data_IF_506312978931
#
_entry.id   IF_506312978931
#
_cell.length_a   1.000
_cell.length_b   1.000
_cell.length_c   1.000
_cell.angle_alpha   90.00
_cell.angle_beta   90.00
_cell.angle_gamma   90.00
#
_symmetry.space_group_name_H-M   'P 1'
#
loop_
_entity.id
_entity.type
_entity.pdbx_description
1 polymer ?
#
# COMPACT_ATOMS: atom_id res chain seq x y z
N UNK A 1 -7.81 -2.84 -16.57
CA UNK A 1 -8.43 -2.10 -15.58
C UNK A 1 -9.74 -2.44 -14.86
N UNK A 2 -10.67 -3.10 -15.36
CA UNK A 2 -11.75 -2.89 -14.69
C UNK A 2 -11.89 -4.23 -13.74
N UNK A 3 -11.11 -5.00 -13.99
CA UNK A 3 -10.79 -6.06 -13.35
C UNK A 3 -10.11 -5.77 -11.96
N UNK A 4 -9.22 -4.86 -12.23
CA UNK A 4 -8.55 -4.10 -10.83
C UNK A 4 -9.53 -3.94 -9.70
N UNK A 5 -10.49 -2.80 -10.64
CA UNK A 5 -11.57 -1.97 -9.80
C UNK A 5 -12.41 -3.04 -9.36
N UNK A 6 -13.20 -3.91 -10.30
CA UNK A 6 -13.61 -4.74 -9.21
C UNK A 6 -13.07 -5.63 -8.36
N UNK A 7 -11.75 -6.19 -7.95
CA UNK A 7 -11.38 -6.93 -7.31
C UNK A 7 -10.98 -5.94 -5.77
N UNK A 8 -10.86 -4.44 -6.56
CA UNK A 8 -10.83 -3.91 -5.51
C UNK A 8 -12.16 -3.40 -4.32
N UNK A 9 -13.17 -3.07 -5.24
CA UNK A 9 -14.39 -2.88 -4.69
C UNK A 9 -14.72 -4.26 -3.85
N UNK A 10 -14.55 -5.88 -4.30
CA UNK A 10 -15.18 -6.79 -3.50
C UNK A 10 -14.11 -6.90 -2.49
N UNK A 11 -13.00 -6.71 -2.57
CA UNK A 11 -12.20 -6.59 -1.52
C UNK A 11 -12.33 -5.00 -0.36
N UNK A 12 -12.76 -4.34 -0.73
CA UNK A 12 -13.69 -3.35 0.04
C UNK A 12 -14.68 -3.62 1.08
N UNK A 13 -15.48 -4.69 0.52
CA UNK A 13 -16.88 -5.00 0.61
C UNK A 13 -18.44 -4.19 0.21
N UNK A 14 -17.29 -3.31 -0.99
CA UNK A 14 -18.59 -2.56 -1.56
C UNK A 14 -19.12 -3.47 -3.10
N UNK A 15 -20.09 -3.51 -3.36
CA UNK A 15 -20.90 -3.78 -4.31
C UNK A 15 -20.24 -3.09 -6.04
N UNK A 16 -19.84 -4.60 -6.67
CA UNK A 16 -19.16 -4.43 -8.35
C UNK A 16 -20.21 -4.12 -9.00
N UNK A 17 -20.74 -3.09 -9.45
CA UNK A 17 -21.50 -2.93 -10.95
C UNK A 17 -21.36 -3.64 -12.28
N UNK A 18 -22.46 -4.13 -12.45
CA UNK A 18 -22.80 -5.11 -13.59
C UNK A 18 -21.46 -4.53 -15.01
N UNK A 19 -21.32 -3.02 -15.19
CA UNK A 19 -20.89 -2.67 -16.08
C UNK A 19 -20.07 -1.37 -15.11
N UNK A 20 -18.82 -1.65 -15.29
CA UNK A 20 -17.56 -0.65 -15.02
C UNK A 20 -16.85 0.35 -16.40
N UNK A 21 -17.50 1.82 -16.24
CA UNK A 21 -17.16 2.70 -17.20
C UNK A 21 -16.30 3.73 -16.10
N UNK A 22 -14.73 3.31 -15.85
CA UNK A 22 -13.89 4.77 -15.37
C UNK A 22 -14.02 5.91 -16.36
N UNK A 23 -13.96 6.95 -15.60
CA UNK A 23 -13.89 8.02 -16.38
C UNK A 23 -12.51 8.67 -15.71
N UNK A 24 -11.41 9.16 -16.74
CA UNK A 24 -10.46 9.50 -16.13
C UNK A 24 -10.58 11.72 -15.76
N UNK A 25 -10.32 11.46 -14.47
CA UNK A 25 -10.65 13.06 -14.02
C UNK A 25 -9.72 13.75 -13.34
N UNK A 26 -8.14 12.82 -14.06
CA UNK A 26 -7.35 14.09 -13.66
C UNK A 26 -6.06 13.06 -14.71
N UNK A 27 -5.67 14.06 -15.37
CA UNK A 27 -3.95 13.43 -16.37
C UNK A 27 -2.79 14.17 -15.82
N UNK A 28 -1.83 13.64 -15.41
CA UNK A 28 -0.32 14.60 -14.83
C UNK A 28 0.92 13.88 -15.91
N UNK A 29 1.46 14.58 -16.10
CA UNK A 29 2.90 13.84 -16.97
C UNK A 29 3.90 13.65 -15.48
N UNK A 30 4.57 13.08 -16.22
CA UNK A 30 5.84 12.54 -14.40
C UNK A 30 7.15 12.22 -15.91
N UNK A 31 8.08 12.55 -15.41
CA UNK A 31 9.85 11.92 -16.19
C UNK A 31 9.92 10.63 -15.07
N UNK A 32 9.36 9.95 -14.29
CA UNK A 32 9.28 9.03 -13.72
C UNK A 32 9.33 7.77 -14.33
N UNK A 33 9.71 6.52 -14.13
CA UNK A 33 9.72 5.34 -14.82
C UNK A 33 8.88 4.96 -14.27
N UNK A 34 7.80 4.43 -14.86
CA UNK A 34 6.34 3.61 -14.45
C UNK A 34 7.24 2.48 -13.43
N UNK A 35 7.27 1.45 -14.26
CA UNK A 35 7.97 0.57 -13.23
C UNK A 35 8.66 0.58 -12.28
N UNK A 36 9.32 1.76 -11.63
CA UNK A 36 9.97 2.04 -10.78
C UNK A 36 9.00 2.58 -9.72
N UNK A 37 7.94 2.78 -10.03
CA UNK A 37 6.70 3.43 -8.71
C UNK A 37 7.00 4.23 -7.56
N UNK A 38 7.95 4.79 -7.64
CA UNK A 38 8.37 5.89 -6.16
C UNK A 38 8.58 7.15 -6.35
N UNK A 39 8.31 8.15 -7.56
CA UNK A 39 7.67 9.32 -7.06
C UNK A 39 6.23 9.09 -7.51
N UNK A 40 5.78 9.18 -7.53
CA UNK A 40 4.15 9.49 -7.07
C UNK A 40 3.85 10.95 -6.84
N UNK A 41 2.59 11.09 -7.69
CA UNK A 41 2.18 13.04 -7.71
C UNK A 41 1.27 12.33 -6.79
N UNK A 42 1.11 14.02 -6.38
CA UNK A 42 -0.22 14.44 -5.07
C UNK A 42 -1.32 14.94 -6.15
N UNK A 43 -2.51 13.91 -6.29
CA UNK A 43 -4.12 14.09 -6.86
C UNK A 43 -4.29 15.36 -6.01
N UNK A 44 -4.84 16.29 -7.10
CA UNK A 44 -5.88 17.19 -6.61
C UNK A 44 -7.19 17.03 -5.16
N UNK A 45 -7.51 16.11 -5.76
CA UNK A 45 -8.60 15.26 -4.46
C UNK A 45 -7.60 14.80 -3.08
N UNK A 46 -6.48 14.63 -3.64
CA UNK A 46 -5.35 14.60 -1.84
C UNK A 46 -5.06 15.61 -1.38
N UNK A 47 -5.49 16.91 -1.72
CA UNK A 47 -5.06 18.00 -1.03
C UNK A 47 -5.88 18.30 -0.24
N UNK A 48 -7.17 17.98 -0.40
CA UNK A 48 -8.58 18.60 0.38
C UNK A 48 -8.53 17.64 1.77
N UNK A 49 -8.82 18.42 3.07
CA UNK A 49 -9.11 18.01 4.51
C UNK A 49 -9.55 17.02 4.33
N UNK A 50 -9.41 16.00 5.03
CA UNK A 50 -10.38 15.17 5.57
C UNK A 50 -11.85 14.98 6.60
N UNK A 51 -13.01 14.59 6.61
CA UNK A 51 -13.73 14.59 8.20
C UNK A 51 -13.11 13.48 8.78
N UNK A 52 -13.62 13.44 10.09
CA UNK A 52 -13.60 12.15 10.93
C UNK A 52 -13.90 10.55 10.43
N UNK A 53 -15.17 11.09 9.36
CA UNK A 53 -15.65 9.55 8.66
C UNK A 53 -14.54 9.24 7.66
N UNK A 54 -14.25 10.39 6.73
CA UNK A 54 -13.43 9.98 5.81
C UNK A 54 -12.17 8.95 6.34
N UNK A 55 -11.45 9.85 7.53
CA UNK A 55 -10.43 9.48 8.03
C UNK A 55 -10.27 8.04 8.75
N UNK A 56 -11.88 7.69 9.26
CA UNK A 56 -12.22 6.51 10.05
C UNK A 56 -12.17 5.31 9.16
N UNK A 57 -12.56 5.80 8.03
CA UNK A 57 -12.92 5.01 6.87
C UNK A 57 -11.23 4.22 6.22
N UNK A 58 -10.87 5.54 5.28
CA UNK A 58 -9.84 5.04 5.37
C UNK A 58 -8.63 4.36 5.80
N UNK A 59 -8.73 4.54 7.34
CA UNK A 59 -7.68 4.25 8.46
C UNK A 59 -8.08 2.36 8.71
N UNK A 60 -9.11 2.32 8.70
CA UNK A 60 -10.08 1.07 8.33
C UNK A 60 -9.54 0.10 7.26
N UNK A 61 -9.48 0.55 6.51
CA UNK A 61 -9.12 -0.21 5.17
C UNK A 61 -7.76 0.32 5.01
N UNK A 62 -7.10 0.55 5.65
CA UNK A 62 -5.43 0.67 5.56
C UNK A 62 -4.82 -0.57 6.69
N UNK A 63 -5.42 -0.40 7.90
CA UNK A 63 -5.57 -1.92 8.46
C UNK A 63 -5.87 -2.77 7.99
N UNK A 64 -7.07 -2.99 7.54
CA UNK A 64 -7.36 -4.28 6.50
C UNK A 64 -6.45 -4.82 5.97
N UNK A 65 -6.05 -4.24 4.69
CA UNK A 65 -4.62 -4.12 4.20
C UNK A 65 -3.46 -4.77 4.47
N UNK A 66 -3.00 -4.85 6.01
CA UNK A 66 -1.71 -4.99 6.68
C UNK A 66 -2.10 -6.03 7.68
N UNK A 67 -3.50 -6.34 7.91
CA UNK A 67 -4.18 -7.59 8.10
C UNK A 67 -3.91 -8.69 7.56
N UNK A 68 -4.42 -8.14 6.41
CA UNK A 68 -5.22 -9.26 4.88
C UNK A 68 -3.28 -9.63 4.60
N UNK A 69 -2.35 -8.68 4.26
CA UNK A 69 -0.87 -8.67 3.81
C UNK A 69 -0.76 -9.59 4.62
N UNK A 70 -0.29 -9.74 6.02
CA UNK A 70 0.35 -10.41 7.20
C UNK A 70 -0.17 -11.74 7.13
N UNK A 71 -1.63 -12.18 7.07
CA UNK A 71 -2.20 -13.59 7.20
C UNK A 71 -1.65 -14.18 5.59
N UNK A 72 -1.62 -13.35 4.52
CA UNK A 72 -1.13 -14.09 2.99
C UNK A 72 0.15 -14.42 3.43
N UNK A 73 1.29 -13.24 4.13
CA UNK A 73 2.77 -13.85 4.62
C UNK A 73 2.60 -14.99 5.37
N UNK A 74 1.93 -15.19 6.41
CA UNK A 74 1.81 -16.26 7.72
C UNK A 74 1.31 -17.58 6.78
N UNK A 75 0.91 -17.37 5.30
CA UNK A 75 0.12 -18.56 4.53
C UNK A 75 1.14 -19.46 3.96
N UNK A 76 2.79 -18.54 3.80
CA UNK A 76 3.60 -19.18 2.78
C UNK A 76 4.54 -20.34 3.60
N UNK A 77 4.38 -21.17 2.90
CA UNK A 77 5.24 -22.85 3.69
C UNK A 77 6.84 -22.24 4.26
N UNK A 78 7.46 -21.70 2.83
CA UNK A 78 9.00 -21.37 3.17
C UNK A 78 8.95 -19.80 2.88
N UNK A 79 9.65 -19.22 3.56
CA UNK A 79 9.12 -17.17 3.20
C UNK A 79 10.89 -16.98 2.83
N UNK A 80 11.50 -17.48 2.78
CA UNK A 80 12.80 -17.85 2.26
C UNK A 80 13.03 -18.19 0.78
N UNK A 81 12.61 -18.94 0.36
CA UNK A 81 12.36 -19.57 -0.77
C UNK A 81 11.66 -18.84 -2.02
N UNK A 82 12.29 -18.80 -3.06
CA UNK A 82 11.78 -18.42 -4.23
C UNK A 82 11.99 -18.55 -5.63
N UNK A 83 11.41 -18.97 -6.85
CA UNK A 83 12.22 -19.58 -7.62
C UNK A 83 11.85 -18.44 -9.12
N UNK A 84 11.64 -17.14 -8.34
CA UNK A 84 11.87 -15.66 -8.90
C UNK A 84 13.08 -15.14 -9.63
N UNK A 85 13.68 -14.67 -10.61
CA UNK A 85 14.90 -14.17 -10.62
C UNK A 85 15.08 -13.09 -9.85
N UNK A 86 16.47 -12.87 -9.93
CA UNK A 86 16.65 -11.55 -9.05
C UNK A 86 16.97 -9.87 -10.20
N UNK A 87 16.28 -9.15 -9.76
CA UNK A 87 16.41 -8.03 -10.60
C UNK A 87 16.33 -6.83 -9.89
N UNK A 88 17.09 -5.97 -10.87
CA UNK A 88 17.44 -4.83 -9.87
C UNK A 88 16.87 -3.56 -10.53
N UNK A 89 16.69 -2.29 -9.44
CA UNK A 89 16.29 -1.44 -9.64
C UNK A 89 17.14 -0.11 -9.66
N UNK A 90 16.82 0.99 -10.18
CA UNK A 90 18.28 1.91 -9.33
C UNK A 90 18.34 2.29 -7.73
N UNK A 91 16.93 1.68 -7.16
CA UNK A 91 16.75 1.41 -5.58
C UNK A 91 17.25 0.22 -4.72
N UNK A 92 17.55 -0.42 -5.36
CA UNK A 92 18.39 -2.06 -5.11
C UNK A 92 18.07 -2.94 -6.07
N UNK A 93 17.88 -4.00 -5.41
CA UNK A 93 17.01 -5.49 -5.29
C UNK A 93 15.58 -5.10 -5.19
N UNK A 94 15.14 -5.95 -6.27
CA UNK A 94 13.48 -6.26 -5.99
C UNK A 94 12.97 -7.37 -5.45
N UNK A 95 12.42 -6.89 -4.59
CA UNK A 95 11.77 -8.09 -3.58
C UNK A 95 11.50 -9.49 -4.08
N UNK A 96 11.78 -10.59 -4.15
CA UNK A 96 11.46 -11.96 -4.58
C UNK A 96 10.95 -12.99 -4.13
N UNK A 97 11.39 -13.29 -2.39
CA UNK A 97 10.95 -13.98 -1.64
C UNK A 97 9.50 -13.59 -0.78
N UNK A 98 9.14 -14.08 0.21
CA UNK A 98 7.97 -13.81 0.97
C UNK A 98 8.41 -12.74 1.56
N UNK A 99 9.40 -13.13 2.71
CA UNK A 99 10.29 -12.47 3.46
C UNK A 99 10.41 -10.98 3.28
N UNK A 100 11.43 -11.12 1.83
CA UNK A 100 11.89 -10.13 1.31
C UNK A 100 10.44 -8.99 0.63
N UNK A 101 9.66 -8.98 0.39
CA UNK A 101 8.26 -8.42 0.18
C UNK A 101 7.68 -8.13 1.55
N UNK A 102 7.78 -8.63 2.44
CA UNK A 102 7.29 -8.80 3.88
C UNK A 102 7.45 -7.64 4.95
N UNK A 103 9.20 -7.80 4.96
CA UNK A 103 9.98 -6.58 4.99
C UNK A 103 10.11 -5.17 4.54
N UNK A 104 10.00 -5.58 3.62
CA UNK A 104 9.76 -4.37 2.30
C UNK A 104 8.76 -3.52 2.20
N UNK A 105 7.54 -4.34 2.69
CA UNK A 105 6.11 -3.90 2.38
C UNK A 105 5.98 -2.98 4.24
N UNK A 106 6.74 -3.61 5.37
CA UNK A 106 6.52 -3.15 6.41
C UNK A 106 7.30 -2.13 6.67
N UNK A 107 8.15 -2.16 6.00
CA UNK A 107 9.38 -0.74 5.98
C UNK A 107 9.18 0.42 5.74
N UNK A 108 7.75 0.37 4.76
CA UNK A 108 7.51 1.68 4.12
C UNK A 108 6.09 2.45 4.98
N UNK A 109 6.42 1.73 6.18
CA UNK A 109 5.14 2.37 7.52
C UNK A 109 5.85 3.87 8.35
N UNK A 110 6.86 3.39 8.32
CA UNK A 110 7.72 4.70 8.98
C UNK A 110 8.44 5.83 7.62
N UNK A 111 8.48 5.44 6.70
CA UNK A 111 8.57 6.38 5.50
C UNK A 111 7.74 6.88 5.37
N UNK A 112 6.65 6.33 4.88
CA UNK A 112 5.08 7.00 4.72
C UNK A 112 4.76 7.86 5.95
N UNK A 113 4.85 7.38 7.63
CA UNK A 113 4.34 8.25 7.97
C UNK A 113 5.40 9.41 8.26
N UNK A 114 6.68 9.26 8.65
CA UNK A 114 7.71 10.12 8.57
C UNK A 114 7.38 11.65 7.39
N UNK A 115 7.25 11.23 5.80
CA UNK A 115 6.65 12.28 5.14
C UNK A 115 5.93 13.52 5.40
N UNK A 116 4.92 12.78 6.25
CA UNK A 116 4.03 13.52 7.05
C UNK A 116 4.42 14.18 8.34
N UNK A 117 5.32 14.02 8.72
CA UNK A 117 5.56 14.41 10.19
C UNK A 117 5.31 13.59 11.17
N UNK A 118 5.26 12.35 10.81
CA UNK A 118 5.09 11.60 12.32
C UNK A 118 6.08 10.52 12.39
N UNK A 119 7.37 10.74 13.63
CA UNK A 119 8.23 9.45 13.68
C UNK A 119 7.13 8.13 14.23
N UNK A 120 7.56 7.35 13.19
CA UNK A 120 7.23 6.05 14.33
C UNK A 120 8.04 4.92 13.71
N UNK A 121 7.88 3.79 14.20
CA UNK A 121 9.02 2.58 14.54
C UNK A 121 8.87 1.31 13.29
N UNK A 122 9.33 0.43 13.24
CA UNK A 122 8.21 -0.85 12.56
C UNK A 122 8.90 -2.10 13.14
N UNK A 123 8.61 -1.63 14.37
CA UNK A 123 8.76 -3.13 15.84
C UNK A 123 6.99 -3.76 15.44
N UNK A 124 7.29 -5.35 16.04
CA UNK A 124 6.37 -6.24 15.68
C UNK A 124 5.97 -5.99 13.77
N UNK A 125 4.77 -6.70 14.01
CA UNK A 125 4.20 -6.93 12.27
C UNK A 125 3.74 -5.58 11.59
N UNK A 126 3.90 -5.73 10.88
CA UNK A 126 2.93 -4.41 9.65
C UNK A 126 1.90 -3.72 9.95
N UNK A 127 0.89 -4.99 10.59
CA UNK A 127 -0.44 -4.15 11.70
C UNK A 127 0.19 -3.41 12.80
N UNK A 128 0.51 -3.87 13.20
CA UNK A 128 1.29 -2.85 14.43
C UNK A 128 2.10 -1.73 14.48
N UNK A 129 2.87 -1.76 13.29
CA UNK A 129 3.61 -0.72 13.25
C UNK A 129 2.93 0.14 12.48
N UNK A 130 1.71 0.04 12.05
CA UNK A 130 0.64 0.84 10.56
C UNK A 130 -0.78 1.35 11.72
N UNK A 131 -0.58 0.66 12.82
CA UNK A 131 -1.75 0.93 14.15
C UNK A 131 -1.06 2.23 15.37
N UNK A 132 0.36 1.64 15.19
CA UNK A 132 1.08 2.91 16.18
C UNK A 132 1.01 4.17 15.36
N UNK A 133 1.80 3.97 14.14
CA UNK A 133 1.76 5.30 13.24
C UNK A 133 0.75 6.54 13.52
N UNK A 134 -0.95 5.64 13.26
CA UNK A 134 -1.77 6.32 13.03
C UNK A 134 -2.38 6.69 14.91
N UNK A 135 -1.79 6.28 15.90
CA UNK A 135 -1.86 6.54 16.90
C UNK A 135 -1.18 7.55 17.52
N UNK A 136 0.17 7.97 16.76
CA UNK A 136 0.99 8.92 16.76
C UNK A 136 0.63 10.21 16.15
N UNK A 137 0.04 9.53 14.98
CA UNK A 137 -0.80 10.95 13.95
C UNK A 137 -2.14 11.43 14.68
N UNK A 138 -2.59 10.98 15.30
CA UNK A 138 -3.99 11.23 16.20
C UNK A 138 -3.58 11.95 17.33
N UNK A 139 -2.69 11.88 17.94
CA UNK A 139 -1.82 13.20 18.82
C UNK A 139 -1.40 14.13 18.19
N UNK A 140 -1.30 14.14 17.03
CA UNK A 140 -0.79 15.50 16.27
C UNK A 140 -2.07 17.04 16.21
N UNK A 141 -2.23 17.71 16.52
CA UNK A 141 -3.38 18.79 16.68
C UNK A 141 -3.50 19.13 15.21
N UNK A 142 -5.18 18.85 14.75
CA UNK A 142 -4.92 19.39 13.42
C UNK A 142 -4.76 18.27 12.00
N UNK A 143 -4.49 16.97 12.45
CA UNK A 143 -4.34 16.16 11.34
C UNK A 143 -4.70 15.99 10.21
N UNK A 144 -5.76 16.18 10.38
CA UNK A 144 -7.44 16.39 9.83
C UNK A 144 -7.44 17.23 8.94
N UNK A 145 -6.76 18.31 9.11
CA UNK A 145 -6.56 19.46 7.85
C UNK A 145 -5.84 18.99 6.40
N UNK A 146 -5.12 18.13 6.70
CA UNK A 146 -4.28 16.96 5.85
C UNK A 146 -3.48 18.14 5.10
N UNK A 147 -2.49 18.36 5.76
CA UNK A 147 -1.86 19.36 5.30
C UNK A 147 -0.07 18.89 4.43
N UNK A 148 -0.21 19.84 3.20
CA UNK A 148 0.66 19.36 2.42
C UNK A 148 2.01 19.49 2.71
N UNK A 149 2.91 17.99 2.76
CA UNK A 149 4.22 18.45 2.91
C UNK A 149 4.97 17.87 2.24
N UNK A 150 6.53 18.58 1.98
CA UNK A 150 7.46 18.32 0.25
C UNK A 150 8.61 17.34 1.15
N UNK A 151 8.63 15.92 0.80
CA UNK A 151 8.81 15.04 1.29
C UNK A 151 10.63 15.04 1.18
N UNK A 152 11.09 13.59 1.54
CA UNK A 152 12.72 13.91 1.10
C UNK A 152 13.48 13.71 -0.22
N UNK A 153 12.39 13.61 -1.22
CA UNK A 153 12.74 13.68 -2.57
C UNK A 153 12.37 15.14 -3.17
N UNK A 154 11.56 15.52 -2.58
CA UNK A 154 10.97 16.91 -3.30
C UNK A 154 9.34 16.39 -3.29
N UNK A 155 9.52 15.58 -3.47
CA UNK A 155 7.81 14.33 -3.34
C UNK A 155 7.08 15.35 -2.19
N UNK A 156 5.58 15.71 -2.89
CA UNK A 156 5.03 16.52 -2.12
C UNK A 156 3.67 15.37 -1.74
N UNK A 157 2.98 15.20 -0.08
CA UNK A 157 3.00 14.48 0.49
C UNK A 157 1.73 14.97 1.24
N UNK A 158 0.65 14.47 1.71
CA UNK A 158 -0.91 14.50 2.24
C UNK A 158 -1.04 13.48 2.83
N UNK A 159 -1.75 13.40 4.06
CA UNK A 159 -2.61 11.87 4.63
C UNK A 159 -3.02 11.50 3.32
N UNK A 160 -4.37 11.66 2.70
CA UNK A 160 -4.90 10.99 1.54
C UNK A 160 -3.69 10.22 1.07
N UNK A 161 -2.80 10.89 0.49
CA UNK A 161 -1.42 10.22 -0.27
C UNK A 161 -0.91 8.89 0.42
N UNK A 162 -0.48 9.36 1.77
CA UNK A 162 -0.42 8.10 2.65
C UNK A 162 -1.19 6.95 2.96
N UNK A 163 -2.45 6.98 3.03
CA UNK A 163 -3.39 6.47 3.09
C UNK A 163 -4.21 5.97 1.61
N UNK A 164 -3.33 5.77 0.47
CA UNK A 164 -3.97 5.65 -0.87
C UNK A 164 -2.23 4.49 -1.21
N UNK A 165 -0.92 5.15 -0.58
CA UNK A 165 -0.02 4.38 -0.74
C UNK A 165 -0.02 3.19 -0.25
N UNK A 166 -0.61 3.19 1.22
CA UNK A 166 -0.46 2.09 1.88
C UNK A 166 -1.78 0.74 0.89
N UNK A 167 -2.50 1.28 0.90
CA UNK A 167 -3.43 0.37 0.33
C UNK A 167 -2.74 -0.39 -0.95
N UNK A 168 -2.41 0.70 -1.89
CA UNK A 168 -1.68 0.40 -3.18
C UNK A 168 -0.12 -0.48 -3.22
N UNK A 169 0.30 0.02 -2.01
CA UNK A 169 1.87 -1.17 -2.18
C UNK A 169 1.33 -2.43 -1.44
N UNK A 170 0.64 -2.53 -0.54
CA UNK A 170 0.27 -3.41 0.34
C UNK A 170 -0.21 -4.07 -0.63
N UNK A 171 -1.04 -4.31 -1.92
CA UNK A 171 -2.04 -5.28 -3.25
C UNK A 171 -0.58 -5.25 -3.99
N UNK A 172 -0.12 -4.35 -4.50
CA UNK A 172 0.99 -4.35 -5.16
C UNK A 172 2.25 -5.88 -4.62
N UNK A 173 2.45 -5.97 -3.39
CA UNK A 173 2.81 -7.27 -2.76
C UNK A 173 2.52 -8.34 -3.01
N UNK A 174 1.08 -7.98 -2.12
CA UNK A 174 0.62 -9.57 -2.16
C UNK A 174 0.42 -10.00 -3.42
N UNK A 175 -0.06 -8.95 -4.68
CA UNK A 175 -0.20 -9.98 -5.80
C UNK A 175 1.04 -10.62 -6.82
N UNK A 176 2.29 -10.11 -5.71
CA UNK A 176 3.26 -10.47 -6.28
C UNK A 176 3.88 -11.74 -5.16
N UNK A 177 3.33 -11.68 -4.35
CA UNK A 177 3.36 -12.76 -3.51
C UNK A 177 2.67 -13.97 -3.70
N UNK A 178 1.66 -13.83 -4.34
CA UNK A 178 0.56 -14.75 -4.56
C UNK A 178 1.15 -15.60 -5.70
N UNK A 179 1.61 -15.02 -6.78
CA UNK A 179 2.10 -15.44 -7.76
C UNK A 179 3.78 -16.20 -7.72
N UNK A 180 3.82 -15.58 -6.88
CA UNK A 180 5.55 -16.33 -6.22
C UNK A 180 5.36 -17.60 -5.95
N UNK A 181 4.19 -17.51 -5.04
CA UNK A 181 3.72 -18.73 -4.06
C UNK A 181 3.20 -19.76 -5.16
N UNK A 182 2.26 -19.55 -6.18
CA UNK A 182 2.40 -20.39 -6.92
C UNK A 182 3.49 -20.81 -7.71
N UNK A 183 4.00 -20.40 -8.45
CA UNK A 183 5.37 -20.52 -8.77
C UNK A 183 6.30 -21.48 -8.41
N UNK A 184 6.68 -21.08 -7.14
CA UNK A 184 7.65 -21.40 -6.53
C UNK A 184 7.54 -23.16 -5.66
N UNK A 185 6.12 -22.79 -5.21
CA UNK A 185 5.33 -24.35 -4.65
C UNK A 185 4.29 -25.02 -4.94
N UNK A 186 3.93 -24.44 -6.32
CA UNK A 186 2.41 -25.04 -6.74
C UNK A 186 1.17 -25.09 -6.17
N UNK A 187 1.27 -23.94 -5.05
CA UNK A 187 0.11 -24.03 -3.97
C UNK A 187 -0.82 -22.67 -4.39
N UNK A 188 -2.38 -23.08 -3.88
CA UNK A 188 -3.11 -21.71 -3.82
C UNK A 188 -3.30 -21.04 -1.86
N UNK A 189 -2.50 -19.64 -2.26
CA UNK A 189 -2.72 -19.52 -0.94
C UNK A 189 -4.28 -18.62 -0.95
N UNK A 190 -4.49 -18.34 0.61
CA UNK A 190 -5.56 -17.05 0.91
C UNK A 190 -5.63 -16.12 0.01
N UNK A 191 -6.59 -15.75 -1.04
CA UNK A 191 -6.69 -14.81 -1.49
C UNK A 191 -7.82 -13.41 -1.25
N UNK A 192 -7.17 -12.63 0.20
CA UNK A 192 -7.90 -11.66 0.98
C UNK A 192 -8.11 -10.55 0.02
N UNK A 193 -7.23 -10.15 -0.96
CA UNK A 193 -7.21 -9.12 -1.86
C UNK A 193 -8.04 -9.46 -3.13
N UNK A 194 -9.14 -10.55 -3.25
CA UNK A 194 -9.81 -11.04 -4.36
C UNK A 194 -9.14 -10.69 -5.87
N UNK A 195 -7.89 -11.21 -5.66
CA UNK A 195 -6.89 -10.82 -6.91
C UNK A 195 -7.83 -12.13 -8.04
N UNK A 196 -7.36 -11.74 -9.29
CA UNK A 196 -8.33 -12.78 -10.69
C UNK A 196 -7.00 -13.57 -11.04
#
# INVERSE_FOLDING_TARGET
MPFEIASYLQWKGEEVPDLLEPVIVQEKESDLCISDADSDILFEAERKPLTVEEYGALKALALKSAQDFLALYEAIPDRNKSCLPERKTFYGSIPRTAYEMYEHTKNVNDYYFGEIGVESDHAGSIFDCRQRGFLLLECQSHFLNNTVFVGNYGEEWSLRKVLRRFLWHDRIHAKAMVRMAKQTFNITVPNAFHFS
#
